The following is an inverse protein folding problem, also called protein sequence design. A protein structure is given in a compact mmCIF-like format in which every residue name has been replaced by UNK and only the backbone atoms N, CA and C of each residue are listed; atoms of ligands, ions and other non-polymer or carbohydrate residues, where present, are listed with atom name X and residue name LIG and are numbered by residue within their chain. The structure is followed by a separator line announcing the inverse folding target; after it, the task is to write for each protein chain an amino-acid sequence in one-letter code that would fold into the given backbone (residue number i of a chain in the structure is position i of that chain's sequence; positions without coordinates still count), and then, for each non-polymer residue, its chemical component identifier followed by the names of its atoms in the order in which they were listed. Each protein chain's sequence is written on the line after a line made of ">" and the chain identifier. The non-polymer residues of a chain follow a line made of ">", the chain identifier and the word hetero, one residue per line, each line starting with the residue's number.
data_IF_576405809890
#
_entry.id   IF_576405809890
#
_cell.length_a   1.000
_cell.length_b   1.000
_cell.length_c   1.000
_cell.angle_alpha   90.00
_cell.angle_beta   90.00
_cell.angle_gamma   90.00
#
_symmetry.space_group_name_H-M   'P 1'
#
loop_
_entity.id
_entity.type
_entity.pdbx_description
1 polymer ?
#
# COMPACT_ATOMS: atom_id res chain seq x y z
N UNK A 1 -21.53 6.23 -17.73
CA UNK A 1 -20.06 6.30 -17.19
C UNK A 1 -19.45 7.76 -16.50
N UNK A 2 -19.42 7.34 -15.15
CA UNK A 2 -19.00 8.94 -14.61
C UNK A 2 -17.86 8.34 -14.79
N UNK A 3 -16.75 9.26 -15.32
CA UNK A 3 -15.22 9.34 -15.00
C UNK A 3 -14.91 10.82 -14.47
N UNK A 4 -14.22 10.48 -13.66
CA UNK A 4 -13.90 12.43 -13.00
C UNK A 4 -12.50 12.26 -13.28
N UNK A 5 -11.96 13.10 -14.17
CA UNK A 5 -10.36 13.52 -14.35
C UNK A 5 -10.01 14.82 -13.64
N UNK A 6 -9.27 14.63 -13.06
CA UNK A 6 -8.92 15.75 -12.27
C UNK A 6 -7.56 15.68 -12.56
N UNK A 7 -6.81 17.47 -12.38
CA UNK A 7 -5.37 17.23 -13.01
C UNK A 7 -4.67 18.18 -11.82
N UNK A 8 -5.21 19.04 -10.96
CA UNK A 8 -4.56 19.40 -9.79
C UNK A 8 -5.92 19.82 -8.53
N UNK A 9 -4.88 19.54 -7.23
CA UNK A 9 -6.00 19.83 -6.19
C UNK A 9 -5.90 18.79 -5.02
N UNK A 10 -7.18 18.76 -4.30
CA UNK A 10 -7.55 17.97 -3.34
C UNK A 10 -8.78 17.06 -3.96
N UNK A 11 -8.98 15.88 -3.87
CA UNK A 11 -10.35 15.35 -3.99
C UNK A 11 -11.12 14.72 -2.97
N UNK A 12 -12.21 14.98 -2.53
CA UNK A 12 -12.86 14.14 -1.38
C UNK A 12 -14.12 13.35 -2.46
N UNK A 13 -14.29 11.96 -2.29
CA UNK A 13 -15.05 11.20 -2.61
C UNK A 13 -16.26 10.54 -1.66
N UNK A 14 -17.18 10.91 -1.21
CA UNK A 14 -18.01 10.06 -0.44
C UNK A 14 -19.22 9.37 -1.32
N UNK A 15 -18.68 9.01 -2.90
CA UNK A 15 -20.09 7.85 -3.46
C UNK A 15 -19.16 6.93 -4.04
N UNK A 16 -20.17 6.36 -4.95
CA UNK A 16 -19.71 5.31 -6.30
C UNK A 16 -18.93 5.94 -7.08
N UNK A 17 -17.58 5.71 -7.15
CA UNK A 17 -16.61 5.95 -8.29
C UNK A 17 -16.69 5.08 -9.40
N UNK A 18 -16.84 5.16 -10.64
CA UNK A 18 -16.39 3.50 -11.26
C UNK A 18 -14.75 3.71 -11.83
N UNK A 19 -13.73 5.08 -12.33
CA UNK A 19 -13.03 4.77 -12.57
C UNK A 19 -12.68 6.60 -12.38
N UNK A 20 -11.16 6.97 -11.99
CA UNK A 20 -11.17 7.85 -11.54
C UNK A 20 -9.45 7.85 -12.32
N UNK A 21 -9.23 8.88 -12.62
CA UNK A 21 -7.71 9.20 -13.49
C UNK A 21 -7.58 10.79 -13.10
N UNK A 22 -6.25 10.72 -12.80
CA UNK A 22 -5.76 11.61 -11.75
C UNK A 22 -4.26 12.50 -12.27
N UNK A 23 -3.66 13.34 -13.15
CA UNK A 23 -2.10 13.51 -13.17
C UNK A 23 -1.87 14.49 -12.10
N UNK A 24 -2.03 15.27 -11.21
CA UNK A 24 -1.52 16.02 -10.25
C UNK A 24 -2.66 15.82 -9.04
N UNK A 25 -2.46 15.01 -8.08
CA UNK A 25 -2.70 15.90 -7.09
C UNK A 25 -2.48 15.95 -5.52
N UNK A 26 -2.49 17.10 -4.45
CA UNK A 26 -2.23 17.17 -3.37
C UNK A 26 -3.01 15.90 -2.56
N UNK A 27 -3.85 16.23 -2.31
CA UNK A 27 -4.40 14.95 -1.36
C UNK A 27 -5.88 14.37 -2.20
N UNK A 28 -6.08 12.70 -1.37
CA UNK A 28 -7.02 12.47 -1.88
C UNK A 28 -7.30 11.56 -0.83
N UNK A 29 -9.01 11.80 -0.46
CA UNK A 29 -9.68 11.31 0.47
C UNK A 29 -10.53 10.58 -0.04
N UNK A 30 -10.66 9.36 0.45
CA UNK A 30 -11.60 7.89 -0.41
C UNK A 30 -12.55 7.81 0.94
N UNK A 31 -13.85 8.04 1.07
CA UNK A 31 -14.78 7.40 2.01
C UNK A 31 -15.89 6.68 1.08
N UNK A 32 -15.82 5.98 0.00
CA UNK A 32 -16.94 5.31 -0.81
C UNK A 32 -16.34 4.23 -1.62
N UNK A 33 -16.58 3.54 -1.95
CA UNK A 33 -16.35 2.48 -2.53
C UNK A 33 -15.58 2.43 -3.72
N UNK A 34 -14.39 2.91 -4.49
CA UNK A 34 -13.89 3.01 -5.68
C UNK A 34 -13.33 1.81 -5.97
N UNK A 35 -13.30 1.92 -7.78
CA UNK A 35 -13.38 0.82 -8.68
C UNK A 35 -12.11 1.34 -9.63
N UNK A 36 -11.07 1.17 -9.94
CA UNK A 36 -10.10 1.56 -10.82
C UNK A 36 -9.52 3.06 -10.69
N UNK A 37 -8.68 3.24 -10.13
CA UNK A 37 -7.86 5.00 -9.62
C UNK A 37 -7.05 4.40 -9.99
N UNK A 38 -6.36 5.61 -11.25
CA UNK A 38 -5.23 5.48 -11.55
C UNK A 38 -4.67 7.06 -11.77
N UNK A 39 -3.32 6.90 -10.34
CA UNK A 39 -3.03 8.08 -10.50
C UNK A 39 -1.34 8.46 -10.78
N UNK A 40 -0.77 9.56 -11.54
CA UNK A 40 0.30 9.80 -12.19
C UNK A 40 1.25 10.65 -10.72
N UNK A 41 0.77 11.12 -10.17
CA UNK A 41 1.15 12.15 -8.96
C UNK A 41 0.47 12.29 -7.64
N UNK A 42 0.45 11.63 -6.68
CA UNK A 42 -0.15 11.74 -5.47
C UNK A 42 0.73 12.12 -4.03
N UNK A 43 1.13 13.30 -3.89
CA UNK A 43 1.77 13.39 -2.32
C UNK A 43 0.59 12.44 -1.35
N UNK A 44 -0.56 12.53 -0.88
CA UNK A 44 -1.04 11.82 0.32
C UNK A 44 -2.25 11.36 -0.05
N UNK A 45 -2.73 10.07 0.37
CA UNK A 45 -3.56 9.02 0.21
C UNK A 45 -4.64 8.97 1.73
N UNK A 46 -5.89 8.97 1.94
CA UNK A 46 -6.10 8.62 3.11
C UNK A 46 -7.47 7.73 2.68
N UNK A 47 -7.37 5.99 2.91
CA UNK A 47 -8.50 5.38 2.27
C UNK A 47 -9.32 4.92 3.55
N UNK A 48 -10.84 5.61 3.67
CA UNK A 48 -11.28 4.85 5.40
C UNK A 48 -12.50 4.12 4.36
N UNK A 49 -12.11 3.31 3.34
CA UNK A 49 -13.31 2.45 2.48
C UNK A 49 -12.44 1.35 1.99
N UNK A 50 -13.15 0.14 1.58
CA UNK A 50 -12.76 -0.98 0.12
C UNK A 50 -12.22 -0.32 -0.74
N UNK A 51 -11.08 -0.32 -1.45
CA UNK A 51 -10.63 -0.11 -2.53
C UNK A 51 -10.10 -1.48 -3.30
N UNK A 52 -10.58 -1.12 -4.84
CA UNK A 52 -9.95 -2.58 -5.48
C UNK A 52 -8.89 -1.66 -7.03
N UNK A 53 -8.02 -2.24 -7.33
CA UNK A 53 -7.75 -2.17 -8.70
C UNK A 53 -7.37 -0.18 -8.23
N UNK A 54 -5.62 -0.23 -7.81
CA UNK A 54 -5.23 1.41 -7.65
C UNK A 54 -4.01 0.70 -8.13
N UNK A 55 -3.56 1.79 -9.15
CA UNK A 55 -2.69 1.89 -9.66
C UNK A 55 -2.01 3.59 -9.46
N UNK A 56 -0.67 3.88 -8.94
CA UNK A 56 -0.14 5.13 -8.81
C UNK A 56 1.95 5.11 -9.09
N UNK A 57 1.71 5.80 -10.06
CA UNK A 57 3.13 5.97 -10.20
C UNK A 57 4.09 6.44 -9.14
N UNK A 58 3.76 7.55 -8.31
CA UNK A 58 4.05 8.06 -7.60
C UNK A 58 3.22 8.65 -6.04
N UNK A 59 3.66 7.96 -5.28
CA UNK A 59 2.82 8.32 -4.23
C UNK A 59 3.87 8.76 -2.89
N UNK A 60 3.71 9.69 -2.14
CA UNK A 60 4.58 10.07 -1.21
C UNK A 60 3.77 9.50 0.11
N UNK A 61 2.77 9.13 0.51
CA UNK A 61 2.22 9.07 1.64
C UNK A 61 0.99 8.51 1.35
N UNK A 62 0.34 6.65 1.92
CA UNK A 62 -0.58 5.83 2.04
C UNK A 62 -0.94 6.21 3.66
N UNK A 63 -2.11 5.85 4.06
CA UNK A 63 -2.88 6.41 5.35
C UNK A 63 -3.92 5.15 4.61
N UNK A 64 -4.20 3.52 5.15
CA UNK A 64 -5.23 2.93 4.77
C UNK A 64 -5.60 2.32 6.25
N UNK A 65 -7.24 2.42 6.75
CA UNK A 65 -7.08 1.28 7.96
C UNK A 65 -8.28 0.45 7.17
N UNK A 66 -8.44 -0.23 6.16
CA UNK A 66 -9.48 -0.89 6.01
C UNK A 66 -8.86 -1.58 4.67
N UNK A 67 -9.91 -2.87 4.15
CA UNK A 67 -9.35 -3.48 3.05
C UNK A 67 -8.84 -3.43 1.91
N UNK A 68 -8.07 -3.39 0.94
CA UNK A 68 -7.30 -3.06 0.17
C UNK A 68 -6.81 -4.49 -0.80
N UNK A 69 -7.16 -4.49 -2.00
CA UNK A 69 -6.92 -5.01 -3.06
C UNK A 69 -6.40 -4.72 -4.27
N UNK A 70 -5.44 -5.50 -4.83
CA UNK A 70 -5.26 -4.86 -5.91
C UNK A 70 -4.64 -3.99 -6.27
N UNK A 71 -3.43 -3.50 -5.57
CA UNK A 71 -2.86 -1.86 -5.15
C UNK A 71 -1.14 -2.38 -5.97
N UNK A 72 -1.25 -1.59 -7.11
CA UNK A 72 0.40 -0.84 -8.29
C UNK A 72 0.66 0.02 -7.53
N UNK A 73 2.19 0.28 -7.25
CA UNK A 73 3.14 1.25 -7.02
C UNK A 73 4.52 1.54 -7.28
N UNK A 74 4.44 2.05 -8.50
CA UNK A 74 6.36 2.25 -8.99
C UNK A 74 6.94 2.84 -7.33
N UNK A 75 6.49 4.21 -7.17
CA UNK A 75 7.36 4.66 -5.98
C UNK A 75 6.71 5.26 -5.22
N UNK A 76 6.90 4.76 -3.93
CA UNK A 76 5.91 4.52 -2.44
C UNK A 76 6.84 5.12 -1.36
N UNK A 77 7.03 6.36 -0.74
CA UNK A 77 7.76 7.14 0.18
C UNK A 77 7.35 6.04 1.67
N UNK A 78 6.06 6.74 2.27
CA UNK A 78 5.69 5.72 3.34
C UNK A 78 4.13 5.18 3.02
N UNK A 79 3.99 3.82 3.62
CA UNK A 79 2.82 3.57 3.65
C UNK A 79 2.52 2.62 4.92
N UNK A 80 1.38 3.25 5.65
CA UNK A 80 0.83 3.06 6.80
C UNK A 80 -0.60 1.68 6.65
N UNK A 81 -0.76 0.78 7.21
CA UNK A 81 -1.77 0.11 7.16
C UNK A 81 -2.39 -0.16 8.64
N UNK A 82 -3.32 -0.38 8.59
CA UNK A 82 -4.14 -0.77 9.75
C UNK A 82 -5.57 -1.49 9.33
N UNK A 83 -5.35 -2.65 8.58
CA UNK A 83 -6.80 -3.39 7.81
C UNK A 83 -5.81 -4.33 7.15
N UNK A 84 -6.71 -5.34 6.47
CA UNK A 84 -6.33 -6.79 5.34
C UNK A 84 -5.97 -6.51 4.15
N UNK A 85 -5.02 -6.73 3.48
CA UNK A 85 -4.43 -6.17 2.06
C UNK A 85 -4.17 -7.54 1.59
N UNK A 86 -4.62 -7.05 0.09
CA UNK A 86 -4.81 -8.28 -0.42
C UNK A 86 -3.58 -8.08 -1.86
N UNK A 87 -2.97 -8.75 -2.64
CA UNK A 87 -2.23 -8.84 -3.90
C UNK A 87 -2.23 -6.85 -4.42
N UNK A 88 -1.18 -6.51 -3.03
CA UNK A 88 0.09 -5.37 -3.29
C UNK A 88 1.43 -5.48 -3.99
N UNK A 89 1.22 -4.83 -5.07
CA UNK A 89 2.95 -5.08 -5.81
C UNK A 89 3.61 -3.62 -5.63
N UNK A 90 4.75 -3.58 -5.41
CA UNK A 90 5.74 -2.43 -5.01
C UNK A 90 6.74 -2.26 -5.51
N UNK A 91 7.11 -1.50 -6.44
CA UNK A 91 8.83 -1.69 -7.30
C UNK A 91 9.65 -1.34 -6.12
N UNK A 92 9.49 0.38 -5.61
CA UNK A 92 10.59 0.73 -4.73
C UNK A 92 9.26 1.33 -2.86
N UNK A 93 9.50 1.02 -1.87
CA UNK A 93 8.90 1.36 -1.02
C UNK A 93 10.19 1.76 0.17
N UNK A 94 9.77 2.79 0.64
CA UNK A 94 11.15 3.24 1.61
C UNK A 94 10.76 3.00 3.22
N UNK A 95 9.78 2.89 3.60
CA UNK A 95 9.04 2.31 4.46
C UNK A 95 7.54 2.19 4.73
N UNK A 96 7.33 0.77 5.38
CA UNK A 96 6.18 0.17 5.11
C UNK A 96 5.93 0.43 6.88
N UNK A 97 4.57 0.48 7.39
CA UNK A 97 4.63 0.14 8.68
C UNK A 97 2.66 -0.42 8.63
N UNK A 98 2.54 -1.60 8.96
CA UNK A 98 1.64 -2.13 8.72
C UNK A 98 0.96 -3.28 10.23
N UNK A 99 0.01 -2.80 10.38
CA UNK A 99 -0.81 -3.76 11.78
C UNK A 99 -2.25 -4.34 11.24
N UNK A 100 -1.77 -5.30 10.98
CA UNK A 100 -3.06 -6.34 10.19
C UNK A 100 -2.77 -7.22 9.74
N UNK A 101 -3.48 -7.77 8.73
CA UNK A 101 -3.32 -9.02 8.39
C UNK A 101 -3.70 -9.19 6.42
N UNK A 102 -1.94 -8.86 5.67
CA UNK A 102 -1.17 -8.24 4.74
C UNK A 102 -0.76 -10.35 3.83
N UNK A 103 -1.67 -10.47 2.52
CA UNK A 103 -1.63 -11.29 1.97
C UNK A 103 -0.74 -11.18 0.35
N UNK A 104 -0.05 -12.08 0.13
CA UNK A 104 0.22 -11.84 -1.33
C UNK A 104 0.83 -10.37 -1.68
N UNK A 105 1.99 -10.06 -0.65
CA UNK A 105 2.45 -8.79 -1.28
C UNK A 105 4.16 -8.66 -1.98
N UNK A 106 4.05 -8.26 -3.11
CA UNK A 106 5.52 -8.25 -3.93
C UNK A 106 6.20 -7.13 -3.46
N UNK A 107 7.59 -6.46 -3.04
CA UNK A 107 8.00 -5.47 -3.29
C UNK A 107 9.47 -5.85 -3.32
N UNK A 108 9.98 -5.05 -4.52
CA UNK A 108 11.39 -5.01 -5.05
C UNK A 108 12.51 -4.40 -4.17
N UNK A 109 12.40 -3.02 -3.84
CA UNK A 109 12.91 -2.36 -2.63
C UNK A 109 12.04 -2.27 -1.39
N UNK A 110 12.54 -2.65 -0.49
CA UNK A 110 12.12 -1.82 1.04
C UNK A 110 13.52 -1.27 1.84
N UNK A 111 13.32 -0.35 2.54
CA UNK A 111 14.74 0.22 3.22
C UNK A 111 14.07 -0.08 4.27
N UNK A 112 12.55 -0.14 5.29
CA UNK A 112 12.64 -0.44 6.02
C UNK A 112 11.00 -1.07 6.51
N UNK A 113 11.17 -2.36 7.16
CA UNK A 113 9.48 -2.82 7.04
C UNK A 113 9.68 -2.87 8.82
N UNK A 114 8.35 -2.49 9.27
CA UNK A 114 7.59 -2.60 10.76
C UNK A 114 6.55 -3.28 10.29
N UNK A 115 6.33 -4.50 10.82
CA UNK A 115 4.69 -4.94 10.77
C UNK A 115 4.44 -5.65 12.48
N UNK A 116 3.13 -5.64 12.77
CA UNK A 116 3.27 -6.49 13.75
C UNK A 116 1.07 -6.69 13.41
N UNK A 117 1.70 -8.07 12.92
CA UNK A 117 0.06 -8.83 12.49
C UNK A 117 0.44 -9.62 11.99
N UNK A 118 -0.49 -10.04 10.75
CA UNK A 118 -0.32 -11.82 10.34
C UNK A 118 0.06 -11.67 9.22
N UNK A 119 1.63 -11.94 8.53
CA UNK A 119 1.82 -11.91 7.03
C UNK A 119 1.81 -13.73 6.21
N UNK A 120 1.21 -13.42 5.20
CA UNK A 120 1.40 -14.37 4.14
C UNK A 120 1.51 -14.55 3.26
N UNK A 121 2.78 -15.03 2.42
CA UNK A 121 2.92 -14.88 0.96
C UNK A 121 3.54 -13.54 0.88
N UNK A 122 5.01 -13.38 1.14
CA UNK A 122 5.47 -12.12 0.83
C UNK A 122 6.91 -11.85 0.21
N UNK A 123 6.91 -11.56 -0.73
CA UNK A 123 8.31 -11.66 -0.94
C UNK A 123 8.76 -9.88 -0.91
N UNK A 124 9.82 -10.03 -0.60
CA UNK A 124 11.19 -8.61 -0.79
C UNK A 124 12.41 -8.87 -1.74
N UNK A 125 12.76 -8.61 -2.65
CA UNK A 125 14.16 -8.80 -3.12
C UNK A 125 14.83 -8.41 -2.87
N UNK A 126 15.20 -6.89 -2.18
CA UNK A 126 15.91 -5.91 -1.16
C UNK A 126 15.30 -5.57 0.06
N UNK A 127 15.79 -6.31 1.39
CA UNK A 127 15.35 -5.49 2.48
C UNK A 127 16.77 -5.21 3.18
N UNK A 128 16.66 -3.97 3.60
CA UNK A 128 17.87 -3.34 4.68
C UNK A 128 17.19 -3.59 6.00
N UNK A 129 16.39 -2.95 6.12
CA UNK A 129 15.85 -3.29 8.21
C UNK A 129 14.40 -3.76 7.74
N UNK A 130 14.11 -5.10 8.62
CA UNK A 130 12.85 -5.57 9.16
C UNK A 130 12.65 -5.62 10.72
N UNK A 131 11.36 -4.89 11.46
CA UNK A 131 11.43 -5.48 12.73
C UNK A 131 9.59 -6.20 12.09
N UNK A 132 9.53 -7.03 13.05
CA UNK A 132 8.32 -8.13 13.52
C UNK A 132 7.87 -8.96 14.49
N UNK A 133 6.75 -8.37 14.75
CA UNK A 133 6.15 -8.75 15.66
C UNK A 133 4.75 -9.33 15.48
N UNK A 134 4.58 -10.70 14.89
CA UNK A 134 3.53 -11.39 14.82
C UNK A 134 3.59 -12.61 14.19
N UNK A 135 2.47 -13.46 13.16
CA UNK A 135 2.69 -14.71 12.49
C UNK A 135 3.23 -14.07 11.01
N UNK A 136 4.68 -14.90 10.89
CA UNK A 136 4.86 -14.96 9.54
C UNK A 136 4.53 -16.21 8.50
N UNK A 137 4.33 -16.54 7.59
CA UNK A 137 4.12 -17.92 6.57
C UNK A 137 4.63 -17.67 5.24
N UNK A 138 5.48 -18.36 4.87
CA UNK A 138 5.82 -18.13 3.75
C UNK A 138 6.39 -16.29 3.28
N UNK A 139 7.49 -15.89 4.02
CA UNK A 139 8.31 -14.93 3.42
C UNK A 139 9.31 -15.37 3.26
N UNK A 140 9.20 -14.97 1.76
CA UNK A 140 11.00 -14.83 1.36
C UNK A 140 11.57 -13.24 1.25
N UNK A 141 12.44 -13.01 1.33
CA UNK A 141 14.01 -11.96 1.29
C UNK A 141 14.95 -12.70 0.58
N UNK A 142 14.96 -12.08 -0.61
CA UNK A 142 16.41 -12.59 -1.16
C UNK A 142 17.49 -12.01 -0.46
N UNK A 143 17.48 -10.57 0.08
CA UNK A 143 18.76 -10.01 0.75
C UNK A 143 18.24 -9.18 1.70
N UNK A 144 18.58 -9.35 2.60
CA UNK A 144 18.30 -8.52 3.21
C UNK A 144 19.60 -8.09 4.87
N UNK A 145 19.68 -6.96 5.24
CA UNK A 145 20.74 -6.30 5.63
C UNK A 145 20.64 -6.90 7.50
N UNK A 146 19.40 -6.39 7.61
CA UNK A 146 19.32 -6.45 9.10
C UNK A 146 17.77 -6.75 9.71
N UNK A 147 17.75 -7.71 10.62
CA UNK A 147 16.34 -8.58 11.07
C UNK A 147 16.22 -8.35 12.49
N UNK A 148 14.81 -8.29 13.24
CA UNK A 148 14.63 -8.24 14.20
C UNK A 148 13.16 -8.40 14.13
N UNK A 149 13.08 -9.62 14.74
CA UNK A 149 11.99 -10.67 14.82
C UNK A 149 11.33 -10.71 16.38
N UNK A 150 10.05 -10.88 16.84
CA UNK A 150 10.15 -11.23 18.29
C UNK A 150 8.53 -12.07 17.79
N UNK A 151 8.21 -12.94 17.14
CA UNK A 151 7.52 -13.52 17.18
C UNK A 151 7.50 -14.93 16.34
N UNK A 152 6.44 -15.77 15.64
CA UNK A 152 6.69 -16.91 15.73
C UNK A 152 7.08 -17.06 13.90
N UNK A 153 8.01 -17.40 13.46
CA UNK A 153 8.69 -17.79 12.15
C UNK A 153 7.88 -19.19 11.91
N UNK A 154 7.22 -19.15 10.63
CA UNK A 154 7.08 -20.61 10.29
C UNK A 154 7.27 -20.83 8.73
#
# INVERSE_FOLDING_TARGET
>A
MNVKTLKEGISANNGKEKCIDIEHLTQKFSNGNEKCIDIEHLTQKFSNDNEKCIDIEHLTQKFSNVNETCIDIEHLTQKFSNGNEKGIDIEQLTQKISNGNEKCIDIEQLTRKFSNGNEKCIDIEHLTRKFSNGNEKCIDIEHVTQKFSNGNEK
#
